data_IF_260025969828
#
_entry.id   IF_260025969828
#
_cell.length_a   1.000
_cell.length_b   1.000
_cell.length_c   1.000
_cell.angle_alpha   90.00
_cell.angle_beta   90.00
_cell.angle_gamma   90.00
#
_symmetry.space_group_name_H-M   'P 1'
#
loop_
_entity.id
_entity.type
_entity.pdbx_description
1 polymer ?
#
# COMPACT_ATOMS: atom_id res chain seq x y z
N UNK A 1 -4.20 1.75 -19.95
CA UNK A 1 -2.94 0.13 -20.21
C UNK A 1 -4.18 -0.97 -19.97
N UNK A 2 -3.94 -1.94 -20.55
CA UNK A 2 -4.78 -3.62 -20.63
C UNK A 2 -4.69 -3.63 -18.69
N UNK A 3 -5.54 -4.36 -18.57
CA UNK A 3 -5.65 -4.82 -16.97
C UNK A 3 -4.94 -6.02 -16.80
N UNK A 4 -4.36 -6.54 -17.48
CA UNK A 4 -3.46 -7.95 -17.68
C UNK A 4 -2.32 -7.62 -16.95
N UNK A 5 -1.39 -6.50 -17.38
CA UNK A 5 -0.45 -6.47 -16.70
C UNK A 5 -0.63 -6.30 -15.05
N UNK A 6 -1.96 -5.52 -14.96
CA UNK A 6 -1.88 -5.92 -13.00
C UNK A 6 -2.73 -6.82 -12.38
N UNK A 7 -2.21 -8.23 -12.97
CA UNK A 7 -3.17 -9.27 -12.45
C UNK A 7 -1.80 -10.16 -11.81
N UNK A 8 -1.78 -10.54 -10.64
CA UNK A 8 -1.43 -11.29 -9.80
C UNK A 8 -0.86 -12.68 -9.55
N UNK A 9 -0.13 -13.56 -10.39
CA UNK A 9 0.43 -14.56 -10.49
C UNK A 9 -0.11 -15.85 -8.97
N UNK A 10 0.29 -15.11 -7.89
CA UNK A 10 0.06 -15.25 -6.84
C UNK A 10 -0.99 -15.56 -6.58
N UNK A 11 -2.23 -15.10 -7.04
CA UNK A 11 -4.16 -15.17 -7.02
C UNK A 11 -4.30 -16.56 -8.21
N UNK A 12 -3.59 -17.27 -8.58
CA UNK A 12 -3.86 -18.61 -9.18
C UNK A 12 -3.49 -19.47 -8.27
N UNK A 13 -4.98 -20.00 -7.59
CA UNK A 13 -4.52 -21.40 -6.46
C UNK A 13 -4.36 -22.56 -7.56
N UNK A 14 -4.66 -22.79 -8.84
CA UNK A 14 -4.42 -23.92 -9.05
C UNK A 14 -3.45 -23.40 -10.79
N UNK A 15 -2.06 -24.20 -11.08
CA UNK A 15 -1.57 -23.69 -11.94
C UNK A 15 -2.41 -24.34 -12.97
N UNK A 16 -1.85 -23.36 -14.30
CA UNK A 16 -2.59 -23.77 -15.84
C UNK A 16 -2.49 -25.40 -16.32
N UNK A 17 -0.79 -25.75 -16.12
CA UNK A 17 -0.65 -27.08 -16.46
C UNK A 17 -2.02 -28.39 -15.69
N UNK A 18 -1.95 -27.97 -14.50
CA UNK A 18 -2.87 -29.08 -13.42
C UNK A 18 -4.31 -28.28 -13.90
N UNK A 19 -4.72 -27.82 -13.84
CA UNK A 19 -5.70 -27.50 -14.76
C UNK A 19 -6.38 -28.27 -15.71
N UNK A 20 -5.15 -28.06 -16.79
CA UNK A 20 -5.20 -28.89 -17.76
C UNK A 20 -5.04 -30.15 -17.84
N UNK A 21 -4.56 -30.75 -17.33
CA UNK A 21 -4.03 -32.39 -17.16
C UNK A 21 -4.85 -33.39 -17.75
N UNK A 22 -6.21 -32.93 -17.94
CA UNK A 22 -7.41 -33.98 -18.45
C UNK A 22 -7.04 -33.88 -19.88
N UNK A 23 -6.51 -32.85 -20.68
CA UNK A 23 -6.48 -32.94 -21.76
C UNK A 23 -4.81 -34.22 -22.52
N UNK A 24 -4.55 -34.58 -21.49
CA UNK A 24 -3.10 -35.48 -21.66
C UNK A 24 -3.50 -36.83 -21.78
N UNK A 25 -4.91 -36.78 -21.08
CA UNK A 25 -5.50 -38.67 -21.09
C UNK A 25 -5.86 -39.12 -22.83
N UNK A 26 -5.38 -40.26 -22.93
CA UNK A 26 -6.12 -41.18 -24.20
C UNK A 26 -7.34 -40.68 -24.98
N UNK A 27 -8.54 -40.03 -23.81
CA UNK A 27 -9.28 -39.06 -24.45
C UNK A 27 -9.53 -37.87 -23.87
N UNK A 28 -8.97 -37.34 -24.35
CA UNK A 28 -8.86 -35.88 -23.76
C UNK A 28 -10.59 -35.19 -23.58
N UNK A 29 -10.60 -34.57 -21.96
CA UNK A 29 -11.72 -33.72 -21.42
C UNK A 29 -11.25 -32.67 -21.64
N UNK A 30 -12.02 -31.89 -22.05
CA UNK A 30 -11.55 -30.17 -22.43
C UNK A 30 -12.20 -29.29 -21.36
N UNK A 31 -11.52 -28.60 -20.76
CA UNK A 31 -12.06 -27.74 -19.46
C UNK A 31 -13.11 -26.98 -19.80
N UNK A 32 -14.38 -26.84 -19.14
CA UNK A 32 -14.96 -25.96 -19.22
C UNK A 32 -14.84 -24.73 -18.30
N UNK A 33 -15.42 -23.63 -19.31
CA UNK A 33 -15.08 -22.12 -18.90
C UNK A 33 -15.96 -21.12 -19.39
N UNK A 34 -15.72 -20.38 -19.33
CA UNK A 34 -16.72 -18.97 -19.75
C UNK A 34 -15.86 -17.85 -20.09
N UNK A 35 -16.00 -17.18 -21.26
CA UNK A 35 -14.42 -16.35 -21.53
C UNK A 35 -15.97 -15.04 -22.27
N UNK A 36 -15.20 -13.82 -22.08
CA UNK A 36 -15.82 -12.44 -22.66
C UNK A 36 -15.54 -12.39 -23.94
N UNK A 37 -17.07 -12.67 -24.28
CA UNK A 37 -17.87 -12.34 -25.59
C UNK A 37 -18.31 -11.14 -26.12
N UNK A 38 -17.65 -10.30 -27.23
CA UNK A 38 -17.80 -8.82 -27.59
C UNK A 38 -18.97 -8.80 -28.16
N UNK A 39 -20.46 -8.22 -27.96
CA UNK A 39 -21.31 -8.08 -29.26
C UNK A 39 -20.52 -6.68 -30.34
N UNK A 40 -21.51 -6.92 -31.34
CA UNK A 40 -21.23 -5.31 -32.24
C UNK A 40 -21.13 -4.29 -31.96
N UNK A 41 -22.15 -4.15 -30.60
CA UNK A 41 -22.60 -2.66 -29.61
C UNK A 41 -21.48 -2.28 -28.46
N UNK A 42 -20.44 -3.50 -28.62
CA UNK A 42 -19.29 -3.20 -27.91
C UNK A 42 -19.21 -3.80 -26.18
N UNK A 43 -20.78 -4.25 -26.20
CA UNK A 43 -20.55 -4.88 -24.85
C UNK A 43 -20.51 -6.09 -24.62
N UNK A 44 -19.91 -6.67 -23.58
CA UNK A 44 -19.66 -7.98 -23.25
C UNK A 44 -20.73 -8.62 -22.76
N UNK A 45 -20.71 -10.13 -23.15
CA UNK A 45 -21.07 -11.15 -22.05
C UNK A 45 -20.15 -12.08 -21.75
N UNK A 46 -20.47 -12.99 -20.88
CA UNK A 46 -19.52 -14.14 -20.45
C UNK A 46 -20.45 -15.62 -21.51
N UNK A 47 -19.64 -15.72 -21.90
CA UNK A 47 -20.66 -16.99 -23.12
C UNK A 47 -19.62 -18.10 -22.90
N UNK A 48 -19.78 -19.55 -22.60
CA UNK A 48 -19.79 -21.04 -22.66
C UNK A 48 -18.82 -21.07 -23.52
N UNK A 49 -17.39 -21.23 -23.23
CA UNK A 49 -15.95 -21.96 -24.03
C UNK A 49 -15.46 -22.79 -23.56
N UNK A 50 -14.62 -23.88 -24.25
CA UNK A 50 -13.88 -24.99 -23.72
C UNK A 50 -12.29 -24.63 -23.92
N UNK A 51 -11.44 -24.98 -23.31
CA UNK A 51 -10.25 -24.47 -22.91
C UNK A 51 -9.11 -25.73 -23.15
N UNK A 52 -8.52 -25.54 -24.57
CA UNK A 52 -7.93 -26.54 -25.13
C UNK A 52 -6.58 -26.58 -25.35
N UNK A 53 -6.00 -25.84 -24.79
CA UNK A 53 -4.13 -25.39 -24.64
C UNK A 53 -4.14 -24.37 -23.50
N UNK A 54 -3.00 -24.40 -22.87
CA UNK A 54 -1.90 -23.29 -22.73
C UNK A 54 -0.62 -23.32 -23.28
N UNK A 55 -0.53 -22.25 -23.71
CA UNK A 55 0.84 -21.43 -24.41
C UNK A 55 1.79 -20.92 -22.78
N UNK A 56 2.76 -21.03 -22.30
CA UNK A 56 3.55 -20.75 -21.23
C UNK A 56 4.12 -19.58 -22.13
N UNK A 57 4.94 -19.49 -22.54
CA UNK A 57 5.97 -18.43 -23.19
C UNK A 57 4.89 -17.19 -23.87
N UNK A 58 4.26 -17.33 -23.80
CA UNK A 58 2.64 -15.96 -24.41
C UNK A 58 1.89 -15.54 -23.15
N UNK A 59 1.67 -16.77 -22.15
CA UNK A 59 1.03 -16.43 -20.84
C UNK A 59 -0.50 -16.72 -21.45
N UNK A 60 -1.11 -17.04 -22.38
CA UNK A 60 -2.62 -17.80 -23.36
C UNK A 60 -3.02 -18.99 -22.90
N UNK A 61 -4.26 -19.05 -22.95
CA UNK A 61 -5.49 -20.44 -23.14
C UNK A 61 -6.10 -19.80 -23.99
N UNK A 62 -5.87 -21.17 -25.14
CA UNK A 62 -6.39 -21.36 -26.50
C UNK A 62 -7.97 -21.57 -25.90
N UNK A 63 -8.82 -21.49 -26.16
CA UNK A 63 -10.33 -21.53 -25.74
C UNK A 63 -11.30 -21.97 -27.22
N UNK A 64 -12.12 -22.21 -27.68
CA UNK A 64 -13.36 -22.93 -28.30
C UNK A 64 -14.47 -22.54 -28.24
N UNK A 65 -15.13 -21.38 -28.81
CA UNK A 65 -16.76 -21.04 -27.96
C UNK A 65 -17.49 -22.14 -28.44
N UNK A 66 -18.30 -22.53 -27.34
CA UNK A 66 -19.57 -23.50 -27.86
C UNK A 66 -20.42 -23.56 -28.75
N UNK A 67 -20.47 -22.04 -28.91
CA UNK A 67 -22.03 -21.66 -30.12
C UNK A 67 -21.00 -21.25 -31.66
N UNK A 68 -20.12 -21.33 -31.58
CA UNK A 68 -19.74 -21.35 -32.87
C UNK A 68 -18.51 -21.70 -33.82
N UNK A 69 -17.88 -22.68 -32.52
CA UNK A 69 -16.78 -23.61 -32.73
C UNK A 69 -15.53 -22.96 -33.05
N UNK A 70 -15.48 -21.12 -32.77
CA UNK A 70 -14.12 -20.61 -33.37
C UNK A 70 -13.08 -20.61 -32.11
N UNK A 71 -12.36 -20.46 -32.55
CA UNK A 71 -10.79 -20.86 -31.56
C UNK A 71 -10.81 -19.42 -31.32
N UNK A 72 -9.87 -19.19 -30.10
CA UNK A 72 -9.29 -17.89 -29.80
C UNK A 72 -8.57 -17.92 -28.39
N UNK A 73 -7.16 -17.19 -28.48
CA UNK A 73 -6.40 -17.43 -27.15
C UNK A 73 -6.86 -15.39 -26.68
N UNK A 74 -6.58 -16.43 -25.08
CA UNK A 74 -7.33 -15.06 -24.40
C UNK A 74 -6.62 -15.26 -23.37
N UNK A 75 -5.94 -14.29 -22.37
CA UNK A 75 -5.25 -14.18 -21.09
C UNK A 75 -6.21 -14.37 -19.94
N UNK A 76 -5.36 -14.95 -19.27
CA UNK A 76 -6.34 -15.35 -17.88
C UNK A 76 -7.77 -14.78 -17.65
N UNK A 77 -7.36 -13.14 -16.93
CA UNK A 77 -8.52 -12.32 -16.73
C UNK A 77 -9.87 -12.46 -17.87
N UNK A 78 -9.77 -12.87 -18.51
CA UNK A 78 -10.70 -12.82 -19.68
C UNK A 78 -11.64 -14.47 -20.14
N UNK A 79 -10.88 -15.31 -19.25
CA UNK A 79 -11.63 -16.79 -18.81
C UNK A 79 -11.94 -16.64 -17.32
N UNK A 80 -13.10 -17.62 -17.07
CA UNK A 80 -13.79 -17.84 -15.96
C UNK A 80 -13.43 -19.47 -16.11
N UNK A 81 -13.18 -20.42 -15.03
CA UNK A 81 -13.06 -21.74 -15.44
C UNK A 81 -14.84 -22.17 -14.34
N UNK A 82 -14.96 -23.28 -14.86
CA UNK A 82 -16.62 -23.53 -14.65
C UNK A 82 -16.08 -24.03 -13.24
N UNK A 83 -14.91 -24.80 -12.81
CA UNK A 83 -15.04 -24.96 -11.33
C UNK A 83 -14.43 -24.11 -10.53
N UNK A 84 -13.95 -22.73 -10.83
CA UNK A 84 -13.52 -21.68 -10.23
C UNK A 84 -14.55 -20.81 -9.35
N UNK A 85 -14.25 -20.50 -7.67
CA UNK A 85 -15.17 -19.66 -7.27
C UNK A 85 -15.29 -18.78 -7.95
N UNK A 86 -16.38 -18.20 -8.32
CA UNK A 86 -17.02 -16.83 -8.98
C UNK A 86 -16.42 -15.66 -7.70
N UNK A 87 -16.50 -15.71 -6.49
CA UNK A 87 -16.44 -14.74 -5.90
C UNK A 87 -14.36 -14.11 -5.52
N UNK A 88 -13.42 -15.67 -5.97
CA UNK A 88 -12.50 -15.41 -6.30
C UNK A 88 -12.10 -14.63 -7.28
N UNK A 89 -12.74 -15.42 -8.49
CA UNK A 89 -12.25 -14.35 -9.44
C UNK A 89 -13.03 -13.29 -9.73
N UNK A 90 -14.16 -12.95 -8.81
CA UNK A 90 -14.53 -11.37 -8.84
C UNK A 90 -13.55 -10.48 -8.40
N UNK A 91 -13.03 -11.04 -7.24
CA UNK A 91 -11.77 -10.60 -5.94
C UNK A 91 -10.68 -10.33 -6.74
N UNK A 92 -10.41 -11.11 -7.79
CA UNK A 92 -9.25 -11.43 -8.41
C UNK A 92 -9.03 -9.65 -9.43
N UNK A 93 -9.94 -9.62 -10.15
CA UNK A 93 -10.62 -8.67 -11.46
C UNK A 93 -10.71 -7.20 -10.18
N UNK A 94 -11.14 -7.19 -9.35
CA UNK A 94 -11.16 -6.34 -8.87
C UNK A 94 -9.91 -5.90 -8.45
N UNK A 95 -9.07 -6.74 -7.41
CA UNK A 95 -7.49 -6.59 -7.59
C UNK A 95 -6.79 -5.60 -8.70
N UNK A 96 -7.08 -6.68 -10.02
CA UNK A 96 -6.28 -6.25 -10.91
C UNK A 96 -6.54 -4.77 -11.10
N UNK A 97 -7.84 -4.46 -11.27
CA UNK A 97 -8.43 -2.74 -11.45
C UNK A 97 -8.13 -1.98 -10.55
N UNK A 98 -7.92 -2.34 -9.49
CA UNK A 98 -7.77 -1.19 -8.32
C UNK A 98 -6.25 -0.93 -8.08
N UNK A 99 -5.04 -2.08 -8.57
CA UNK A 99 -3.52 -2.07 -8.96
C UNK A 99 -3.49 -1.11 -10.17
N UNK A 100 -4.29 -1.24 -10.92
CA UNK A 100 -4.22 -0.35 -12.23
C UNK A 100 -4.68 1.32 -11.69
N UNK A 101 -5.26 1.49 -11.33
CA UNK A 101 -6.20 2.59 -10.76
C UNK A 101 -5.50 3.03 -9.28
N UNK A 102 -4.10 2.57 -9.36
CA UNK A 102 -2.87 2.78 -7.99
C UNK A 102 -1.89 3.20 -8.88
N UNK A 103 -1.22 2.61 -10.00
CA UNK A 103 -0.48 2.57 -10.87
C UNK A 103 -0.43 3.91 -11.61
N UNK A 104 -2.36 3.91 -12.40
CA UNK A 104 -2.45 5.24 -13.45
C UNK A 104 -2.66 6.48 -12.33
N UNK A 105 -2.72 6.52 -10.64
CA UNK A 105 -2.71 7.66 -10.04
C UNK A 105 -1.70 7.57 -9.82
N UNK A 106 -0.47 7.20 -9.84
CA UNK A 106 1.04 7.40 -9.15
C UNK A 106 1.35 7.98 -10.53
N UNK A 107 1.19 7.39 -11.62
CA UNK A 107 1.51 7.91 -12.60
C UNK A 107 1.68 9.72 -12.90
N UNK A 108 0.42 9.67 -12.92
CA UNK A 108 -0.48 10.78 -13.09
C UNK A 108 0.14 12.27 -12.26
N UNK A 109 -0.03 11.90 -10.99
CA UNK A 109 0.84 12.31 -9.42
C UNK A 109 2.51 12.81 -9.80
N UNK A 110 3.34 11.46 -10.12
CA UNK A 110 4.88 11.75 -10.60
C UNK A 110 4.72 13.26 -11.44
N UNK A 111 3.89 12.64 -12.56
CA UNK A 111 4.42 13.64 -13.65
C UNK A 111 4.35 14.99 -13.16
N UNK A 112 3.21 14.94 -12.65
CA UNK A 112 2.51 16.41 -12.02
C UNK A 112 3.65 17.48 -11.61
N UNK A 113 4.02 16.28 -9.99
CA UNK A 113 5.46 16.87 -9.46
C UNK A 113 6.72 17.41 -10.55
N UNK A 114 6.83 16.13 -11.59
CA UNK A 114 8.20 16.40 -12.38
C UNK A 114 7.96 17.95 -13.25
N UNK A 115 6.45 17.94 -13.81
CA UNK A 115 6.31 19.01 -14.04
C UNK A 115 6.32 20.51 -13.53
N UNK A 116 6.47 20.67 -11.97
CA UNK A 116 6.36 21.93 -10.87
C UNK A 116 7.68 22.33 -11.38
N UNK A 117 7.77 23.97 -11.50
CA UNK A 117 8.91 24.54 -11.11
C UNK A 117 10.07 24.32 -10.02
N UNK A 118 11.09 24.53 -9.59
CA UNK A 118 11.81 24.16 -8.63
C UNK A 118 12.45 25.17 -7.75
N UNK A 119 11.44 25.96 -7.30
CA UNK A 119 11.66 27.52 -6.71
C UNK A 119 12.22 27.53 -5.24
N UNK A 120 12.67 26.31 -4.95
CA UNK A 120 12.94 26.33 -3.25
C UNK A 120 14.58 26.44 -3.13
N UNK A 121 15.53 26.90 -2.67
CA UNK A 121 17.41 26.82 -1.93
C UNK A 121 17.52 25.20 -1.90
N UNK A 122 18.48 25.07 -3.06
CA UNK A 122 19.24 23.47 -2.78
C UNK A 122 20.14 23.61 -1.20
N UNK A 123 19.78 22.90 -0.51
CA UNK A 123 20.73 22.71 0.47
C UNK A 123 22.10 21.26 0.53
N UNK A 124 21.84 20.87 -0.95
CA UNK A 124 22.91 20.21 -1.36
C UNK A 124 23.97 20.36 -1.91
N UNK A 125 25.11 21.90 -1.23
CA UNK A 125 25.53 22.39 -1.51
C UNK A 125 26.93 22.24 -1.51
N UNK A 126 27.92 22.54 -1.70
CA UNK A 126 29.68 21.71 -1.72
C UNK A 126 29.92 21.91 0.11
N UNK A 127 29.06 22.40 0.98
CA UNK A 127 29.46 22.19 2.09
C UNK A 127 28.60 20.95 2.54
N UNK A 128 27.69 20.36 1.92
CA UNK A 128 27.21 19.15 2.17
C UNK A 128 27.94 17.99 1.60
N UNK A 129 28.24 18.46 0.53
CA UNK A 129 29.39 17.20 0.05
C UNK A 129 30.47 16.78 0.61
N UNK A 130 31.24 17.98 0.88
CA UNK A 130 32.02 17.89 2.01
C UNK A 130 31.61 17.43 3.10
N UNK A 131 30.67 17.60 4.11
CA UNK A 131 30.27 16.80 5.37
C UNK A 131 29.82 15.43 4.73
N UNK A 132 29.46 14.98 4.35
CA UNK A 132 29.10 13.32 2.96
C UNK A 132 30.27 13.07 3.32
N UNK A 133 31.34 13.65 2.18
CA UNK A 133 32.78 13.19 2.39
C UNK A 133 33.76 12.56 3.49
N UNK A 134 33.53 13.35 4.60
CA UNK A 134 34.00 13.25 6.27
C UNK A 134 33.63 12.47 6.55
N UNK A 135 31.91 12.04 6.68
CA UNK A 135 31.19 10.89 7.27
C UNK A 135 31.55 9.68 6.90
N UNK A 136 32.27 9.51 5.48
CA UNK A 136 32.48 8.53 4.83
C UNK A 136 33.28 8.05 4.81
N UNK A 137 34.39 8.63 5.29
CA UNK A 137 36.08 8.91 6.00
C UNK A 137 36.83 8.74 4.47
N UNK A 138 36.10 9.23 3.48
CA UNK A 138 36.89 9.99 2.46
C UNK A 138 37.19 11.41 2.54
N UNK A 139 38.34 11.61 2.09
CA UNK A 139 38.44 12.47 1.50
C UNK A 139 37.92 12.32 -0.22
N UNK A 140 37.14 13.83 -0.49
CA UNK A 140 36.84 13.15 -1.92
C UNK A 140 38.25 14.15 -2.74
N UNK A 141 38.71 13.53 -3.66
CA UNK A 141 39.72 14.53 -4.29
C UNK A 141 38.90 15.30 -5.36
N UNK A 142 39.64 16.48 -5.88
CA UNK A 142 38.84 17.29 -6.16
C UNK A 142 39.86 17.44 -8.00
N UNK A 143 39.40 17.29 -9.03
CA UNK A 143 37.98 17.03 -9.06
C UNK A 143 37.44 15.04 -8.85
N UNK A 144 36.29 15.51 -8.20
CA UNK A 144 35.83 13.88 -7.83
C UNK A 144 35.60 13.06 -9.52
N UNK A 145 35.56 11.70 -9.12
CA UNK A 145 35.34 11.15 -10.65
C UNK A 145 33.90 11.11 -11.33
N UNK A 146 33.44 11.01 -12.57
CA UNK A 146 32.53 11.31 -13.37
C UNK A 146 31.50 10.45 -13.05
N UNK A 147 31.71 9.59 -12.17
CA UNK A 147 30.94 8.63 -11.40
C UNK A 147 30.32 9.05 -10.31
N UNK A 148 31.50 9.13 -9.67
CA UNK A 148 30.64 10.00 -8.40
C UNK A 148 29.65 11.29 -8.77
N UNK A 149 30.10 11.89 -9.11
CA UNK A 149 29.00 13.24 -9.89
C UNK A 149 27.91 12.91 -10.67
N UNK A 150 28.26 11.68 -11.15
CA UNK A 150 26.92 11.37 -11.96
C UNK A 150 25.61 10.77 -10.70
N UNK A 151 26.00 10.08 -9.78
CA UNK A 151 25.52 9.91 -8.72
C UNK A 151 25.48 10.85 -7.37
N UNK A 152 25.88 12.04 -7.46
CA UNK A 152 25.47 13.21 -6.68
C UNK A 152 24.35 13.78 -7.46
N UNK A 153 24.43 13.63 -8.77
CA UNK A 153 23.60 14.51 -9.99
C UNK A 153 22.33 13.85 -9.62
N UNK A 154 21.76 12.52 -9.52
CA UNK A 154 20.85 11.71 -9.48
C UNK A 154 20.52 12.04 -8.02
N UNK A 155 21.10 12.15 -6.91
CA UNK A 155 20.75 12.27 -5.50
C UNK A 155 20.17 13.71 -6.06
N UNK A 156 20.84 15.18 -6.40
CA UNK A 156 20.00 15.86 -5.94
C UNK A 156 18.73 16.35 -7.00
N UNK A 157 18.29 15.45 -8.04
CA UNK A 157 17.17 15.26 -9.36
C UNK A 157 16.34 14.62 -7.87
N UNK A 158 16.36 13.75 -7.16
CA UNK A 158 15.46 13.07 -6.68
C UNK A 158 15.10 13.96 -5.28
N UNK A 159 16.19 14.44 -4.52
CA UNK A 159 16.09 16.09 -3.43
C UNK A 159 15.01 16.68 -3.84
N UNK A 160 15.39 17.22 -5.16
CA UNK A 160 14.40 18.43 -6.10
C UNK A 160 12.79 17.78 -6.28
N UNK A 161 12.96 16.35 -6.60
CA UNK A 161 11.57 15.84 -6.67
C UNK A 161 10.80 15.88 -5.50
N UNK A 162 11.48 15.20 -4.57
CA UNK A 162 10.64 14.85 -3.12
C UNK A 162 10.54 16.44 -2.66
N UNK A 163 11.18 17.58 -2.91
CA UNK A 163 10.83 18.71 -2.09
C UNK A 163 9.09 19.25 -2.86
N UNK A 164 9.70 19.14 -4.38
CA UNK A 164 8.14 19.00 -5.13
C UNK A 164 7.12 18.41 -4.80
N UNK A 165 7.19 17.37 -4.05
CA UNK A 165 6.23 16.63 -3.81
C UNK A 165 5.87 17.41 -2.73
N UNK A 166 6.57 17.01 -1.33
CA UNK A 166 6.20 17.54 -0.42
C UNK A 166 5.42 19.20 -0.16
N UNK A 167 5.71 19.63 -1.42
CA UNK A 167 4.68 20.92 -1.44
C UNK A 167 3.17 20.66 -2.27
N UNK A 168 3.42 19.75 -3.25
CA UNK A 168 1.90 18.89 -3.82
C UNK A 168 1.17 18.71 -2.77
N UNK A 169 1.95 18.04 -1.49
CA UNK A 169 1.48 17.35 -0.49
C UNK A 169 0.72 18.08 -0.35
N UNK A 170 1.16 19.52 0.70
CA UNK A 170 0.64 20.35 1.35
C UNK A 170 -0.72 21.02 0.83
N UNK A 171 -0.31 21.29 -0.37
CA UNK A 171 -1.71 21.78 -0.78
C UNK A 171 -2.88 20.76 -1.25
N UNK A 172 -2.93 19.63 -0.97
CA UNK A 172 -3.91 18.60 -0.52
C UNK A 172 -4.84 19.33 0.58
N UNK A 173 -3.97 19.53 1.46
CA UNK A 173 -4.67 20.31 2.58
C UNK A 173 -5.36 21.39 2.59
N UNK A 174 -5.22 22.10 1.77
CA UNK A 174 -6.17 23.50 1.25
C UNK A 174 -7.31 22.91 0.18
N UNK A 175 -8.19 23.16 1.11
CA UNK A 175 -9.94 22.70 -0.18
C UNK A 175 -9.43 23.14 -1.28
N UNK A 176 -9.40 24.60 -1.48
CA UNK A 176 -9.24 24.93 -2.71
C UNK A 176 -8.40 24.55 -3.80
N UNK A 177 -6.89 24.19 -3.12
CA UNK A 177 -6.23 23.79 -3.75
C UNK A 177 -6.33 22.46 -4.81
N UNK A 178 -7.13 21.76 -3.36
CA UNK A 178 -7.47 20.27 -3.36
C UNK A 178 -8.63 20.04 -4.73
N UNK A 179 -9.70 20.86 -4.95
CA UNK A 179 -9.90 21.14 -5.98
C UNK A 179 -10.17 21.24 -7.21
N UNK A 180 -8.79 22.05 -7.75
CA UNK A 180 -8.07 22.17 -8.43
C UNK A 180 -7.38 20.99 -8.87
N UNK A 181 -6.11 20.18 -8.10
CA UNK A 181 -5.49 19.31 -7.98
C UNK A 181 -6.19 17.99 -8.77
N UNK A 182 -7.91 18.06 -8.20
CA UNK A 182 -8.85 16.89 -8.61
C UNK A 182 -9.30 17.38 -9.97
N UNK A 183 -9.74 19.15 -10.36
CA UNK A 183 -10.09 18.37 -11.55
C UNK A 183 -8.78 18.62 -12.76
N UNK A 184 -7.38 18.60 -11.86
CA UNK A 184 -6.66 18.21 -12.99
C UNK A 184 -6.37 16.41 -13.07
N UNK A 185 -7.18 15.80 -12.12
CA UNK A 185 -7.12 14.22 -12.24
C UNK A 185 -5.34 14.12 -11.58
N UNK A 186 -4.86 14.86 -10.86
CA UNK A 186 -3.91 14.55 -9.79
C UNK A 186 -4.88 14.18 -8.25
N UNK A 187 -4.46 12.94 -7.69
CA UNK A 187 -4.90 12.54 -6.40
C UNK A 187 -3.68 11.94 -5.83
N UNK A 188 -3.54 12.64 -4.36
CA UNK A 188 -3.22 12.18 -3.43
C UNK A 188 -1.99 10.88 -3.58
N UNK A 189 -0.72 10.74 -3.15
CA UNK A 189 -0.51 8.96 -3.93
C UNK A 189 0.16 8.40 -2.33
N UNK A 190 0.22 9.72 -1.31
CA UNK A 190 0.29 9.32 0.23
C UNK A 190 -0.78 9.87 1.04
N UNK A 191 -2.16 8.93 0.80
CA UNK A 191 -2.74 9.28 1.81
C UNK A 191 -2.34 8.85 3.42
N UNK A 192 -1.85 9.97 4.16
CA UNK A 192 -1.95 10.03 5.41
C UNK A 192 -3.06 9.65 5.82
N UNK A 193 -3.03 8.63 6.52
CA UNK A 193 -4.10 8.61 7.34
C UNK A 193 -4.33 9.77 8.83
N UNK A 194 -5.52 10.17 8.71
CA UNK A 194 -5.49 10.86 9.80
C UNK A 194 -4.95 10.41 10.82
N UNK A 195 -4.09 10.84 11.90
CA UNK A 195 -2.81 9.93 12.83
C UNK A 195 -4.10 10.28 13.91
N UNK A 196 -4.86 9.25 14.33
CA UNK A 196 -6.11 9.27 15.23
C UNK A 196 -5.56 10.01 16.60
N UNK A 197 -6.28 11.11 16.74
CA UNK A 197 -5.63 11.95 18.23
C UNK A 197 -5.08 11.10 19.57
N UNK A 198 -6.31 9.36 19.79
CA UNK A 198 -5.89 8.64 20.02
C UNK A 198 -5.60 7.72 19.59
N UNK A 199 -4.84 6.11 20.24
CA UNK A 199 -4.59 5.29 19.43
C UNK A 199 -5.96 4.35 20.39
N UNK A 200 -6.89 5.02 20.58
CA UNK A 200 -7.47 3.97 21.00
C UNK A 200 -9.39 4.49 20.12
N UNK A 201 -9.65 2.81 19.61
CA UNK A 201 -10.74 2.88 19.17
C UNK A 201 -12.35 3.10 20.14
N UNK A 202 -13.29 4.19 20.07
CA UNK A 202 -14.03 4.42 20.68
C UNK A 202 -14.94 2.73 20.34
N UNK A 203 -15.09 2.56 21.44
CA UNK A 203 -16.03 1.45 21.71
C UNK A 203 -17.62 1.33 21.39
N UNK A 204 -17.79 2.26 21.55
CA UNK A 204 -19.07 2.43 21.28
C UNK A 204 -19.72 2.82 19.72
N UNK A 205 -18.35 2.76 18.73
CA UNK A 205 -18.58 2.32 17.28
C UNK A 205 -18.05 1.25 16.95
N UNK A 206 -17.71 0.60 18.18
CA UNK A 206 -17.49 -1.23 17.65
C UNK A 206 -18.88 -2.01 17.17
N UNK A 207 -18.82 -2.91 16.10
CA UNK A 207 -19.87 -3.51 16.07
C UNK A 207 -20.13 -4.37 17.56
N UNK A 208 -20.93 -4.95 17.75
CA UNK A 208 -20.74 -6.23 18.66
C UNK A 208 -19.68 -7.18 18.69
N UNK A 209 -19.22 -7.29 20.00
CA UNK A 209 -18.17 -8.00 19.88
C UNK A 209 -17.78 -9.41 20.11
N UNK A 210 -16.97 -10.42 19.55
CA UNK A 210 -16.98 -11.72 19.25
C UNK A 210 -16.16 -11.85 20.48
N UNK A 211 -16.51 -13.54 21.34
CA UNK A 211 -15.66 -14.01 22.02
C UNK A 211 -15.08 -15.08 21.79
N UNK A 212 -13.67 -15.15 21.23
CA UNK A 212 -13.52 -16.40 20.68
C UNK A 212 -12.55 -17.25 21.69
N UNK A 213 -12.95 -18.56 21.96
CA UNK A 213 -12.28 -19.40 22.90
C UNK A 213 -11.75 -20.43 21.90
N UNK A 214 -10.09 -20.41 22.09
CA UNK A 214 -9.65 -21.34 21.92
C UNK A 214 -8.99 -22.39 22.23
N UNK A 215 -9.09 -23.65 22.53
CA UNK A 215 -8.70 -24.88 23.10
C UNK A 215 -7.67 -25.39 22.18
N UNK A 216 -6.43 -24.93 22.17
CA UNK A 216 -5.40 -25.78 21.41
C UNK A 216 -5.46 -24.91 20.09
N UNK A 217 -5.17 -25.72 18.82
CA UNK A 217 -5.04 -25.23 17.18
C UNK A 217 -6.51 -25.32 17.02
N UNK A 218 -7.30 -26.04 17.50
CA UNK A 218 -9.13 -25.42 17.07
C UNK A 218 -9.90 -23.93 18.03
N UNK A 219 -10.69 -23.62 17.30
CA UNK A 219 -11.14 -22.46 17.44
C UNK A 219 -12.07 -22.99 17.93
N UNK A 220 -12.82 -22.85 19.43
CA UNK A 220 -13.90 -23.84 20.34
C UNK A 220 -14.84 -23.26 19.57
N UNK A 221 -15.40 -22.30 20.52
CA UNK A 221 -16.41 -21.55 19.81
C UNK A 221 -16.31 -20.07 19.45
N UNK A 222 -17.11 -19.47 18.67
CA UNK A 222 -17.24 -17.68 18.52
C UNK A 222 -18.98 -17.49 18.94
N UNK A 223 -18.64 -17.00 19.92
CA UNK A 223 -20.35 -16.42 20.37
C UNK A 223 -20.14 -14.66 20.64
N UNK A 224 -21.16 -14.53 19.95
CA UNK A 224 -21.45 -12.82 19.55
C UNK A 224 -21.62 -12.37 21.36
N UNK A 225 -20.75 -11.45 21.87
CA UNK A 225 -21.16 -10.71 22.64
C UNK A 225 -21.86 -9.39 23.09
N UNK A 226 -22.73 -9.00 23.14
CA UNK A 226 -23.31 -7.85 23.98
C UNK A 226 -22.34 -6.59 24.52
N UNK A 227 -22.84 -5.69 24.41
CA UNK A 227 -21.73 -4.21 24.57
C UNK A 227 -21.52 -4.21 25.91
N UNK A 228 -22.37 -4.63 26.62
CA UNK A 228 -22.07 -4.38 28.46
C UNK A 228 -20.90 -5.65 28.67
N UNK A 229 -21.30 -7.04 28.55
CA UNK A 229 -20.16 -8.13 28.57
C UNK A 229 -18.93 -7.07 27.96
N UNK A 230 -18.54 -7.04 26.56
CA UNK A 230 -17.51 -6.59 25.59
C UNK A 230 -16.61 -5.48 26.93
N UNK A 231 -17.60 -4.33 27.49
CA UNK A 231 -16.91 -3.98 28.03
C UNK A 231 -16.29 -4.05 29.16
N UNK A 232 -16.93 -4.85 30.07
CA UNK A 232 -16.60 -5.83 31.53
C UNK A 232 -15.04 -6.70 31.13
N UNK A 233 -15.32 -7.22 29.73
CA UNK A 233 -14.04 -7.95 29.71
C UNK A 233 -12.85 -7.29 29.07
N UNK A 234 -13.00 -6.20 28.47
CA UNK A 234 -11.86 -4.96 27.82
C UNK A 234 -11.60 -4.62 29.35
N UNK A 235 -12.21 -4.10 30.05
CA UNK A 235 -12.01 -3.83 30.85
C UNK A 235 -11.15 -4.66 32.03
N UNK A 236 -11.25 -6.00 32.17
CA UNK A 236 -10.67 -7.39 32.38
C UNK A 236 -9.29 -6.43 31.66
N UNK A 237 -9.15 -7.11 30.39
CA UNK A 237 -7.95 -7.63 29.45
C UNK A 237 -6.97 -5.73 29.98
N UNK A 238 -7.80 -4.48 29.82
CA UNK A 238 -7.06 -3.72 30.22
C UNK A 238 -6.41 -3.55 31.68
N UNK A 239 -6.72 -4.17 33.14
CA UNK A 239 -6.27 -4.19 34.01
C UNK A 239 -5.28 -5.15 34.10
N UNK A 240 -5.07 -6.15 33.27
CA UNK A 240 -4.18 -7.12 32.75
C UNK A 240 -3.10 -6.77 32.36
N UNK A 241 -2.85 -6.10 31.21
CA UNK A 241 -2.57 -5.72 30.60
C UNK A 241 -1.82 -4.40 31.03
N UNK A 242 -0.16 -4.86 31.03
CA UNK A 242 1.25 -3.68 31.94
C UNK A 242 1.33 -2.00 31.50
N UNK A 243 1.00 -2.26 29.63
CA UNK A 243 0.86 -1.15 28.83
C UNK A 243 -0.42 -0.16 29.09
N UNK A 244 -1.56 -1.06 29.42
CA UNK A 244 -2.90 -0.07 29.78
C UNK A 244 -2.85 0.45 30.91
N UNK A 245 -1.83 0.72 32.06
CA UNK A 245 -1.34 1.68 33.26
C UNK A 245 -1.99 3.18 32.94
N UNK A 246 -3.17 3.53 33.43
CA UNK A 246 -3.00 5.30 32.91
C UNK A 246 -1.92 6.32 33.49
N UNK A 247 -0.92 5.47 34.85
CA UNK A 247 0.23 6.60 35.38
C UNK A 247 0.86 6.16 34.04
N UNK A 248 1.27 5.21 33.59
CA UNK A 248 2.54 5.06 32.65
C UNK A 248 1.98 5.70 31.22
N UNK A 249 0.33 5.50 30.65
CA UNK A 249 0.51 6.52 29.31
C UNK A 249 0.42 7.96 29.61
N UNK A 250 -0.19 8.02 30.69
CA UNK A 250 0.22 9.46 30.96
C UNK A 250 1.66 10.31 31.14
N UNK A 251 2.32 9.52 31.65
CA UNK A 251 3.86 9.30 31.75
C UNK A 251 4.41 9.60 30.01
N UNK A 252 4.50 8.85 29.22
CA UNK A 252 4.20 8.81 27.59
C UNK A 252 3.96 10.19 27.20
N UNK A 253 2.64 10.39 27.35
CA UNK A 253 2.23 11.39 26.77
C UNK A 253 2.90 12.72 26.75
N UNK A 254 3.24 13.38 28.80
CA UNK A 254 3.96 13.94 28.88
C UNK A 254 5.88 14.02 28.09
N UNK A 255 6.19 12.85 28.17
CA UNK A 255 7.58 12.42 27.15
C UNK A 255 7.20 12.89 25.95
N UNK A 256 6.09 12.75 25.30
CA UNK A 256 6.08 12.89 23.68
C UNK A 256 5.74 14.28 23.65
N UNK A 257 5.20 15.09 24.53
CA UNK A 257 4.92 16.15 24.58
C UNK A 257 6.11 17.22 24.63
N UNK A 258 6.91 16.68 25.46
CA UNK A 258 8.32 17.17 25.76
C UNK A 258 9.03 17.11 24.54
N UNK A 259 8.92 16.47 24.13
CA UNK A 259 9.75 16.22 22.61
C UNK A 259 9.14 16.33 21.21
N UNK A 260 8.14 17.06 21.40
CA UNK A 260 7.40 18.11 20.36
C UNK A 260 7.87 19.23 20.26
N UNK A 261 9.28 19.15 19.70
CA UNK A 261 9.68 20.74 18.85
C UNK A 261 8.90 21.22 17.80
N UNK A 262 7.72 21.40 17.55
CA UNK A 262 6.59 21.93 16.66
C UNK A 262 6.91 23.65 17.18
N UNK A 263 6.60 24.02 18.38
CA UNK A 263 6.36 25.12 18.60
C UNK A 263 7.38 25.71 19.46
N UNK A 264 8.50 24.94 19.41
CA UNK A 264 10.29 25.56 19.91
C UNK A 264 10.47 26.44 19.42
N UNK A 265 9.89 27.76 19.10
CA UNK A 265 11.46 28.75 18.66
C UNK A 265 12.52 28.90 19.17
N UNK A 266 13.55 28.14 17.92
CA UNK A 266 14.82 28.14 18.40
C UNK A 266 15.59 29.68 18.50
N UNK A 267 15.41 30.70 18.87
CA UNK A 267 16.49 31.64 18.26
C UNK A 267 17.75 31.64 19.73
N UNK A 268 18.78 30.62 19.56
CA UNK A 268 19.48 30.42 20.01
C UNK A 268 21.00 30.38 18.82
N UNK A 269 21.33 31.91 19.04
CA UNK A 269 22.32 32.31 18.41
C UNK A 269 24.17 32.15 19.01
N UNK A 270 23.75 31.49 20.31
CA UNK A 270 24.62 30.80 20.93
C UNK A 270 24.51 29.39 20.98
N UNK A 271 25.95 28.76 20.65
CA UNK A 271 25.63 27.46 20.61
C UNK A 271 25.74 26.86 22.32
N UNK A 272 25.11 26.86 23.05
CA UNK A 272 24.52 26.22 24.36
C UNK A 272 24.59 24.96 24.08
N UNK A 273 25.11 24.11 25.23
CA UNK A 273 24.29 22.37 25.35
C UNK A 273 23.10 23.08 25.12
N UNK A 274 22.03 22.20 24.67
CA UNK A 274 20.49 22.00 25.11
C UNK A 274 20.41 20.74 25.98
N UNK A 275 19.87 21.03 27.14
CA UNK A 275 19.43 20.18 27.99
C UNK A 275 18.74 19.31 27.76
N UNK A 276 19.14 17.66 27.21
CA UNK A 276 18.21 16.43 27.29
C UNK A 276 16.96 16.45 28.00
N UNK A 277 15.89 16.48 27.42
CA UNK A 277 14.90 16.02 28.26
C UNK A 277 15.11 14.32 28.83
N UNK A 278 14.51 14.95 30.26
CA UNK A 278 14.86 13.83 31.37
C UNK A 278 14.05 12.21 31.13
N UNK A 279 15.15 10.95 31.34
CA UNK A 279 15.29 9.87 30.41
C UNK A 279 13.91 9.41 31.57
N UNK A 280 13.08 8.57 29.84
CA UNK A 280 11.60 7.80 30.61
C UNK A 280 11.99 7.02 32.04
N UNK A 281 12.97 6.50 31.94
CA UNK A 281 13.22 6.01 33.10
C UNK A 281 13.13 6.76 34.65
N UNK A 282 13.28 8.23 34.35
CA UNK A 282 13.17 9.12 35.53
C UNK A 282 11.43 9.43 36.07
N UNK A 283 11.15 9.27 34.88
CA UNK A 283 9.77 9.65 35.19
C UNK A 283 9.11 8.40 35.40
N UNK A 284 9.10 7.19 35.54
CA UNK A 284 8.52 6.47 36.44
C UNK A 284 8.86 5.94 37.94
N UNK A 285 9.96 6.63 38.60
CA UNK A 285 10.49 6.92 39.60
C UNK A 285 9.72 7.99 40.47
N UNK A 286 8.84 8.76 39.70
CA UNK A 286 8.02 10.14 40.45
C UNK A 286 6.80 9.43 40.73
N UNK A 287 6.62 8.42 40.81
CA UNK A 287 5.47 7.86 41.10
C UNK A 287 6.15 6.50 42.58
#
# INVERSE_FOLDING_TARGET
>A
MPLEYFDSPDMELVPPEERLAGLALETPQPVQGFSRFYSASGAFTWAPCRVLAYDRGRDLYCIEWEASQRRKWVKRLNLFFANESRIGFRFRLRQARRRKDEVERQARYHEYVTLQPFRSLVTLDERWRRRLARRTGKVWPHPVDAFTEGVLAEVLDVYKYAVKAAIVNHQFMDPDQTAHLLAANVQPVKISQPVPPQGCVNLTLLPQGREVASQGQQLAVAQDLGLEPFSLLLSDVQSASFLARPPLLAAMHAYYEELDMREVVVPDIKMSALELPARLSEFVRLQ
#
